data_IF_318104487542
#
_entry.id   IF_318104487542
#
_cell.length_a   1.000
_cell.length_b   1.000
_cell.length_c   1.000
_cell.angle_alpha   90.00
_cell.angle_beta   90.00
_cell.angle_gamma   90.00
#
_symmetry.space_group_name_H-M   'P 1'
#
loop_
_entity.id
_entity.type
_entity.pdbx_description
1 polymer ?
#
# COMPACT_ATOMS: atom_id res chain seq x y z
N UNK A 1 8.73 -10.17 -15.87
CA UNK A 1 7.97 -9.38 -15.47
C UNK A 1 8.42 -7.97 -14.15
N UNK A 2 8.98 -8.80 -13.44
CA UNK A 2 9.61 -7.80 -12.21
C UNK A 2 10.73 -6.81 -12.24
N UNK A 3 11.28 -7.16 -12.76
CA UNK A 3 12.36 -6.34 -13.84
C UNK A 3 11.95 -5.41 -14.52
N UNK A 4 11.04 -5.39 -15.26
CA UNK A 4 10.04 -4.55 -15.77
C UNK A 4 9.30 -3.56 -14.78
N UNK A 5 8.96 -4.11 -13.54
CA UNK A 5 7.82 -3.36 -13.06
C UNK A 5 8.61 -1.93 -12.24
N UNK A 6 10.08 -2.84 -11.81
CA UNK A 6 10.73 -1.99 -11.10
C UNK A 6 11.58 -1.13 -11.97
N UNK A 7 11.88 -1.26 -13.21
CA UNK A 7 12.47 -0.29 -14.31
C UNK A 7 11.14 0.96 -14.32
N UNK A 8 10.17 0.47 -14.40
CA UNK A 8 8.99 1.38 -14.11
C UNK A 8 8.30 2.26 -13.41
N UNK A 9 8.66 1.64 -12.14
CA UNK A 9 8.53 2.43 -10.93
C UNK A 9 9.78 3.52 -10.58
N UNK A 10 11.32 3.04 -10.92
CA UNK A 10 12.29 4.02 -11.08
C UNK A 10 12.01 4.93 -11.42
N UNK A 11 11.57 5.00 -13.13
CA UNK A 11 11.63 6.11 -13.76
C UNK A 11 10.65 6.82 -13.79
N UNK A 12 9.50 6.44 -13.26
CA UNK A 12 7.99 6.99 -13.03
C UNK A 12 8.02 8.03 -11.28
N UNK A 13 9.18 7.31 -10.42
CA UNK A 13 9.93 8.16 -9.31
C UNK A 13 10.54 8.94 -10.19
N UNK A 14 11.65 9.07 -10.39
CA UNK A 14 12.41 9.93 -11.05
C UNK A 14 11.64 11.16 -11.48
N UNK A 15 10.91 10.74 -12.59
CA UNK A 15 10.18 11.54 -13.12
C UNK A 15 9.46 12.70 -12.15
N UNK A 16 8.76 12.40 -11.36
CA UNK A 16 7.68 13.07 -10.08
C UNK A 16 8.69 13.92 -8.99
N UNK A 17 10.39 13.25 -8.55
CA UNK A 17 11.01 13.86 -8.30
C UNK A 17 11.60 15.31 -9.20
N UNK A 18 11.86 14.73 -10.40
CA UNK A 18 12.04 15.94 -11.24
C UNK A 18 11.39 17.13 -11.41
N UNK A 19 10.04 16.55 -11.54
CA UNK A 19 8.62 17.24 -12.17
C UNK A 19 7.89 17.83 -10.79
N UNK A 20 8.46 17.92 -9.58
CA UNK A 20 8.03 17.82 -8.62
C UNK A 20 6.56 18.91 -8.26
N UNK A 21 7.40 20.29 -8.46
CA UNK A 21 6.48 21.78 -9.02
C UNK A 21 4.94 21.64 -9.62
N UNK A 22 5.10 20.50 -10.53
CA UNK A 22 3.93 20.10 -11.75
C UNK A 22 3.08 19.27 -11.08
N UNK A 23 3.63 18.44 -10.02
CA UNK A 23 2.70 17.59 -8.91
C UNK A 23 1.80 18.46 -8.38
N UNK A 24 1.75 19.89 -7.82
CA UNK A 24 0.85 20.21 -7.24
C UNK A 24 -0.55 20.78 -8.24
N UNK A 25 -0.46 20.39 -9.54
CA UNK A 25 -1.43 20.65 -10.47
C UNK A 25 -3.13 19.90 -9.83
N UNK A 26 -4.18 20.49 -9.20
CA UNK A 26 -4.86 20.02 -9.29
C UNK A 26 -5.97 18.68 -9.84
N UNK A 27 -5.47 18.77 -11.09
CA UNK A 27 -5.96 17.20 -11.65
C UNK A 27 -5.12 16.04 -11.71
N UNK A 28 -4.01 16.33 -11.08
CA UNK A 28 -3.63 14.73 -10.80
C UNK A 28 -4.18 13.81 -9.91
N UNK A 29 -4.62 14.40 -8.94
CA UNK A 29 -5.67 13.64 -8.02
C UNK A 29 -6.32 12.91 -8.87
N UNK A 30 -7.82 13.36 -8.99
CA UNK A 30 -8.24 12.62 -9.96
C UNK A 30 -8.19 11.87 -10.82
N UNK A 31 -7.10 12.23 -11.41
CA UNK A 31 -6.80 11.20 -12.70
C UNK A 31 -5.86 9.83 -11.85
N UNK A 32 -5.20 10.10 -10.57
CA UNK A 32 -5.06 8.60 -10.01
C UNK A 32 -6.04 8.46 -9.55
N UNK A 33 -7.03 8.76 -9.08
CA UNK A 33 -8.10 8.13 -8.66
C UNK A 33 -9.10 7.57 -9.63
N UNK A 34 -8.86 8.03 -11.09
CA UNK A 34 -9.53 7.38 -11.97
C UNK A 34 -8.63 5.84 -12.56
N UNK A 35 -7.31 5.90 -12.10
CA UNK A 35 -6.61 5.07 -12.85
C UNK A 35 -6.34 3.93 -11.84
N UNK A 36 -6.61 4.34 -10.88
CA UNK A 36 -6.69 3.38 -9.51
C UNK A 36 -8.02 2.42 -9.52
N UNK A 37 -8.99 2.81 -10.01
CA UNK A 37 -10.38 2.55 -10.12
C UNK A 37 -10.25 1.55 -11.21
N UNK A 38 -9.88 1.83 -12.32
CA UNK A 38 -9.57 1.00 -13.33
C UNK A 38 -9.01 -0.17 -13.18
N UNK A 39 -8.20 -0.55 -12.43
CA UNK A 39 -7.30 -1.19 -12.08
C UNK A 39 -7.44 -2.30 -10.86
N UNK A 40 -8.10 -1.50 -10.08
CA UNK A 40 -8.84 -2.28 -9.15
C UNK A 40 -10.26 -2.81 -9.20
N UNK A 41 -10.88 -2.12 -10.46
CA UNK A 41 -11.91 -3.27 -10.99
C UNK A 41 -11.77 -4.08 -11.69
N UNK A 42 -10.90 -4.02 -12.90
CA UNK A 42 -10.13 -5.06 -13.27
C UNK A 42 -9.06 -6.82 -12.36
N UNK A 43 -8.96 -5.82 -11.79
CA UNK A 43 -8.31 -7.07 -10.59
C UNK A 43 -9.14 -7.90 -9.56
N UNK A 44 -10.28 -7.45 -9.09
CA UNK A 44 -11.50 -7.55 -8.51
C UNK A 44 -12.59 -8.44 -9.76
N UNK A 45 -12.63 -8.20 -10.80
CA UNK A 45 -13.09 -9.00 -11.66
C UNK A 45 -12.41 -10.37 -12.49
N UNK A 46 -11.11 -9.80 -12.48
CA UNK A 46 -10.40 -11.45 -12.48
C UNK A 46 -10.09 -12.11 -11.74
N UNK A 47 -10.37 -11.83 -9.99
CA UNK A 47 -10.50 -12.94 -8.84
C UNK A 47 -11.81 -13.26 -9.13
N UNK A 48 -13.05 -12.68 -9.44
CA UNK A 48 -13.94 -13.35 -9.37
C UNK A 48 -13.92 -14.24 -10.46
N UNK A 49 -13.73 -13.97 -11.75
CA UNK A 49 -13.92 -14.91 -13.09
C UNK A 49 -12.98 -16.11 -12.33
N UNK A 50 -12.26 -16.45 -11.22
CA UNK A 50 -11.48 -17.41 -11.12
C UNK A 50 -12.24 -18.09 -9.79
N UNK A 51 -13.13 -17.42 -8.86
CA UNK A 51 -13.62 -18.16 -8.27
C UNK A 51 -13.10 -17.70 -6.91
N UNK A 52 -12.65 -16.65 -6.92
CA UNK A 52 -11.72 -16.37 -5.49
C UNK A 52 -12.31 -15.41 -4.42
N UNK A 53 -13.55 -14.63 -5.26
CA UNK A 53 -14.24 -14.23 -4.02
C UNK A 53 -15.60 -14.54 -3.85
N UNK A 54 -15.33 -16.19 -3.70
CA UNK A 54 -16.52 -17.02 -3.23
C UNK A 54 -16.74 -16.13 -1.67
N UNK A 55 -16.29 -16.05 -0.77
CA UNK A 55 -16.11 -16.21 0.12
C UNK A 55 -16.03 -14.71 0.91
N UNK A 56 -16.09 -13.57 0.39
CA UNK A 56 -15.89 -12.48 0.75
C UNK A 56 -15.50 -11.42 0.05
N UNK A 57 -16.00 -10.11 0.46
CA UNK A 57 -14.97 -8.82 -0.51
C UNK A 57 -13.76 -8.56 -0.70
N UNK A 58 -12.74 -8.62 -1.24
CA UNK A 58 -11.68 -8.91 -1.54
C UNK A 58 -10.87 -7.30 -0.74
N UNK A 59 -11.92 -6.17 -0.97
CA UNK A 59 -11.72 -5.27 0.17
C UNK A 59 -10.75 -4.94 1.44
N UNK A 60 -11.75 -6.41 2.33
CA UNK A 60 -10.43 -6.50 3.66
C UNK A 60 -9.64 -7.86 3.49
N UNK A 61 -10.06 -8.64 2.45
CA UNK A 61 -9.01 -9.70 2.44
C UNK A 61 -7.52 -9.19 2.74
N UNK A 62 -6.86 -8.39 2.21
CA UNK A 62 -5.63 -7.79 2.34
C UNK A 62 -5.30 -6.81 2.49
N UNK A 63 -4.09 -6.01 3.23
CA UNK A 63 -3.73 -4.44 3.23
C UNK A 63 -3.74 -3.99 1.79
N UNK A 64 -3.72 -4.83 0.87
CA UNK A 64 -3.63 -4.09 -0.63
C UNK A 64 -4.72 -3.61 -1.32
N UNK A 65 -5.43 -4.67 -1.32
CA UNK A 65 -7.38 -4.19 -1.66
C UNK A 65 -7.75 -3.46 -0.24
N UNK A 66 -7.49 -2.93 0.64
CA UNK A 66 -7.68 -2.31 1.58
C UNK A 66 -7.60 -0.83 1.43
N UNK A 67 -5.98 -0.98 1.36
CA UNK A 67 -5.55 0.61 0.73
C UNK A 67 -6.09 0.94 -0.96
N UNK A 68 -6.37 0.33 -1.71
CA UNK A 68 -6.72 0.58 -2.86
C UNK A 68 -8.18 1.47 -2.31
N UNK A 69 -8.69 0.27 -1.62
CA UNK A 69 -10.27 0.82 -1.27
C UNK A 69 -10.42 2.55 -0.82
N UNK A 70 -9.52 2.34 0.32
CA UNK A 70 -9.26 3.65 0.82
C UNK A 70 -8.98 4.98 -0.16
N UNK A 71 -8.14 4.63 -1.18
CA UNK A 71 -7.93 5.98 -1.94
C UNK A 71 -9.09 6.10 -2.78
N UNK A 72 -10.09 5.20 -3.02
CA UNK A 72 -11.21 5.46 -4.01
C UNK A 72 -12.24 6.37 -3.28
N UNK A 73 -12.12 5.99 -1.76
CA UNK A 73 -13.22 6.41 -0.50
C UNK A 73 -12.65 7.93 -0.08
N UNK A 74 -11.29 8.53 -0.47
CA UNK A 74 -10.64 9.61 -0.09
C UNK A 74 -11.64 10.76 -0.35
N UNK A 75 -12.36 10.92 -1.85
CA UNK A 75 -13.34 11.68 -1.87
C UNK A 75 -14.37 12.16 -1.06
N UNK A 76 -14.86 11.08 -0.69
CA UNK A 76 -16.25 10.88 0.66
C UNK A 76 -15.91 10.86 1.96
N UNK A 77 -14.75 10.39 2.12
CA UNK A 77 -14.20 11.16 3.56
C UNK A 77 -14.54 12.69 4.18
N UNK A 78 -14.52 12.94 5.23
CA UNK A 78 -14.61 14.10 6.30
C UNK A 78 -13.29 14.43 6.36
N UNK A 79 -12.64 15.62 5.95
CA UNK A 79 -11.61 16.41 5.97
C UNK A 79 -10.64 15.61 7.14
N UNK A 80 -11.06 15.22 8.46
CA UNK A 80 -10.06 14.54 9.60
C UNK A 80 -9.86 12.91 9.14
N UNK A 81 -10.68 12.59 9.05
CA UNK A 81 -10.58 10.68 8.95
C UNK A 81 -9.89 10.63 7.37
N UNK A 82 -9.63 11.42 6.28
CA UNK A 82 -9.00 11.79 5.36
C UNK A 82 -7.52 12.24 5.35
N UNK A 83 -6.98 12.97 6.67
CA UNK A 83 -5.77 13.31 6.44
C UNK A 83 -5.22 11.72 7.43
N UNK A 84 -5.66 11.21 8.52
CA UNK A 84 -5.37 9.98 8.41
C UNK A 84 -5.43 8.72 7.36
N UNK A 85 -6.30 8.35 6.46
CA UNK A 85 -6.03 8.28 5.24
C UNK A 85 -5.18 8.73 4.58
N UNK A 86 -5.04 9.66 4.22
CA UNK A 86 -3.96 10.35 3.58
C UNK A 86 -2.14 9.46 3.98
N UNK A 87 -1.88 9.82 5.26
CA UNK A 87 -0.99 9.25 6.57
C UNK A 87 -0.95 8.05 5.69
N UNK A 88 -1.57 7.50 6.03
CA UNK A 88 -1.35 5.71 5.90
C UNK A 88 -1.15 5.68 4.39
N UNK A 89 -2.16 6.11 3.57
CA UNK A 89 -1.67 5.67 2.05
C UNK A 89 -0.57 6.18 1.45
N UNK A 90 0.08 7.52 1.82
CA UNK A 90 1.62 7.97 1.78
C UNK A 90 2.57 6.92 1.89
N UNK A 91 2.56 6.35 3.56
CA UNK A 91 3.40 5.29 4.16
C UNK A 91 3.31 3.82 3.91
N UNK A 92 1.97 2.92 3.60
CA UNK A 92 1.58 2.11 3.56
C UNK A 92 1.77 1.31 2.19
N UNK A 93 1.41 2.71 1.47
CA UNK A 93 0.59 2.28 -0.13
C UNK A 93 2.47 2.33 -1.20
N UNK A 94 3.34 3.10 -0.50
CA UNK A 94 4.83 2.62 -1.24
C UNK A 94 5.57 1.37 -0.34
N UNK A 95 5.40 1.28 1.10
CA UNK A 95 5.69 0.10 1.79
C UNK A 95 5.69 -1.03 1.32
N UNK A 96 4.40 -1.18 1.05
CA UNK A 96 3.68 -2.54 0.23
C UNK A 96 4.52 -3.14 -0.55
N UNK A 97 4.60 -1.84 -1.89
CA UNK A 97 5.54 -2.32 -3.28
C UNK A 97 6.91 -2.82 -2.70
N UNK A 98 7.41 -2.68 -1.75
CA UNK A 98 8.91 -2.59 -1.25
C UNK A 98 8.57 -4.73 -0.33
N UNK A 99 7.91 -4.47 0.09
CA UNK A 99 7.36 -5.64 0.58
C UNK A 99 6.86 -6.90 -0.25
N UNK A 100 6.32 -6.60 -1.49
CA UNK A 100 6.37 -7.52 -2.36
C UNK A 100 7.69 -7.89 -2.87
N UNK A 101 8.62 -7.20 -2.78
CA UNK A 101 10.14 -7.83 -3.25
C UNK A 101 10.92 -8.37 -1.98
N UNK A 102 10.36 -8.60 -0.52
CA UNK A 102 10.80 -8.97 0.31
C UNK A 102 9.88 -10.61 0.68
N UNK A 103 8.36 -10.58 0.24
CA UNK A 103 7.80 -11.80 0.71
C UNK A 103 7.56 -12.79 -0.53
N UNK A 104 7.56 -13.89 0.18
CA UNK A 104 7.48 -15.05 -0.38
C UNK A 104 6.17 -14.91 -1.79
N UNK A 105 5.52 -14.01 -1.45
CA UNK A 105 4.55 -13.92 -2.72
C UNK A 105 5.66 -13.35 -3.71
N UNK A 106 6.79 -12.72 -3.95
CA UNK A 106 7.16 -12.20 -4.34
C UNK A 106 7.64 -13.70 -5.58
N UNK A 107 7.91 -14.59 -4.97
CA UNK A 107 7.90 -15.92 -5.86
C UNK A 107 6.83 -16.42 -6.97
N UNK A 108 6.22 -15.39 -6.99
CA UNK A 108 4.06 -15.47 -7.95
C UNK A 108 5.05 -14.88 -9.24
N UNK A 109 6.29 -13.77 -8.69
CA UNK A 109 5.80 -12.72 -9.77
C UNK A 109 7.64 -13.17 -10.68
N UNK A 110 8.71 -13.95 -9.70
CA UNK A 110 9.63 -14.93 -10.15
C UNK A 110 9.76 -15.84 -10.75
N UNK A 111 8.35 -16.80 -10.88
CA UNK A 111 8.26 -18.11 -11.66
C UNK A 111 7.91 -17.67 -12.88
N UNK A 112 9.25 -17.99 -13.67
CA UNK A 112 9.48 -17.83 -15.00
C UNK A 112 7.95 -19.10 -15.84
N UNK A 113 7.58 -20.09 -15.32
CA UNK A 113 7.15 -21.00 -15.63
C UNK A 113 5.27 -20.47 -15.52
N UNK A 114 5.25 -19.58 -14.94
CA UNK A 114 3.41 -19.03 -15.38
C UNK A 114 3.35 -17.89 -16.51
N UNK A 115 2.92 -18.25 -16.82
CA UNK A 115 2.44 -17.05 -18.22
C UNK A 115 1.66 -15.94 -17.20
N UNK A 116 1.88 -14.65 -17.22
CA UNK A 116 1.44 -13.43 -16.17
C UNK A 116 0.23 -13.34 -17.03
N UNK A 117 -1.02 -14.13 -16.05
CA UNK A 117 -2.47 -13.43 -16.49
C UNK A 117 -2.70 -12.17 -16.36
N UNK A 118 -3.94 -12.05 -16.77
CA UNK A 118 -4.84 -10.25 -16.66
C UNK A 118 -4.78 -10.07 -14.92
N UNK A 119 -5.32 -10.99 -13.95
CA UNK A 119 -5.37 -10.90 -12.49
C UNK A 119 -4.07 -10.15 -12.31
N UNK A 120 -2.78 -10.81 -12.36
CA UNK A 120 -1.54 -11.01 -12.04
C UNK A 120 -0.71 -9.43 -12.50
N UNK A 121 -1.28 -8.84 -13.52
CA UNK A 121 -1.05 -7.54 -14.02
C UNK A 121 -1.68 -6.71 -13.57
N UNK A 122 -3.28 -6.76 -13.75
CA UNK A 122 -4.45 -6.04 -12.63
C UNK A 122 -2.94 -5.83 -11.18
N UNK A 123 -3.40 -6.58 -10.03
CA UNK A 123 -2.75 -6.78 -9.21
C UNK A 123 -1.17 -5.88 -9.38
N UNK A 124 -0.01 -6.36 -10.07
CA UNK A 124 0.95 -5.74 -9.74
C UNK A 124 0.58 -4.30 -10.18
N UNK A 125 -0.40 -3.72 -11.55
CA UNK A 125 -0.73 -2.52 -11.58
C UNK A 125 -1.31 -1.59 -10.25
N UNK A 126 -2.10 -2.25 -9.95
CA UNK A 126 -2.77 -1.84 -8.12
C UNK A 126 -1.33 -1.38 -7.61
N UNK A 127 -0.76 -2.30 -7.36
CA UNK A 127 0.53 -2.16 -5.76
C UNK A 127 1.15 -0.82 -6.46
N UNK A 128 1.92 -0.75 -7.94
CA UNK A 128 2.36 0.36 -8.62
C UNK A 128 1.63 1.59 -8.26
N UNK A 129 0.86 1.75 -8.35
CA UNK A 129 -0.40 3.20 -8.60
C UNK A 129 -0.41 3.37 -7.15
N UNK A 130 -0.62 2.55 -6.07
CA UNK A 130 -0.61 2.83 -4.65
C UNK A 130 0.58 3.36 -4.15
N UNK A 131 2.05 3.19 -4.74
CA UNK A 131 2.98 3.74 -4.26
C UNK A 131 3.23 4.99 -5.15
N UNK A 132 2.86 4.80 -6.56
CA UNK A 132 3.20 6.48 -6.75
C UNK A 132 2.02 7.58 -6.30
N UNK A 133 0.85 7.05 -5.98
CA UNK A 133 0.04 7.84 -5.14
C UNK A 133 0.77 8.33 -3.89
N UNK A 134 0.85 6.96 -3.20
CA UNK A 134 1.23 7.57 -1.79
C UNK A 134 2.88 8.92 -2.00
N UNK A 135 3.43 8.34 -2.86
CA UNK A 135 4.45 9.21 -3.33
C UNK A 135 3.97 10.58 -3.66
N UNK A 136 2.86 10.75 -4.50
CA UNK A 136 2.26 11.82 -4.93
C UNK A 136 2.14 12.77 -3.52
N UNK A 137 1.24 12.51 -2.47
CA UNK A 137 0.74 12.66 -1.63
C UNK A 137 1.95 13.48 -0.91
N UNK A 138 3.58 12.90 -0.71
CA UNK A 138 4.75 13.47 -0.61
C UNK A 138 5.18 14.58 -0.88
N UNK A 139 5.42 14.54 -2.56
CA UNK A 139 6.07 15.48 -2.86
C UNK A 139 5.15 16.58 -3.37
N UNK A 140 3.70 16.49 -3.52
CA UNK A 140 2.74 17.38 -3.90
C UNK A 140 2.68 18.15 -2.38
N UNK A 141 3.03 17.87 -1.19
CA UNK A 141 3.16 18.22 -0.31
C UNK A 141 1.95 18.53 0.45
N UNK A 142 1.24 17.25 0.11
CA UNK A 142 -0.01 17.06 0.48
C UNK A 142 0.08 16.59 2.12
N UNK A 143 1.12 15.62 2.39
CA UNK A 143 1.26 14.94 3.36
C UNK A 143 2.65 15.42 3.99
N UNK A 144 2.66 15.68 5.21
CA UNK A 144 4.10 16.44 5.78
C UNK A 144 5.10 14.69 5.92
N UNK A 145 5.96 15.18 5.72
CA UNK A 145 6.94 13.74 6.94
C UNK A 145 7.27 14.15 7.88
N UNK A 146 6.57 14.00 9.06
CA UNK A 146 6.54 14.01 10.19
C UNK A 146 6.01 13.18 11.32
N UNK A 147 6.75 13.02 12.40
CA UNK A 147 6.12 11.42 13.89
C UNK A 147 4.65 11.81 13.91
N UNK A 148 4.37 13.02 13.99
CA UNK A 148 2.82 13.02 14.23
C UNK A 148 1.85 12.12 12.67
N UNK A 149 2.29 12.74 11.27
CA UNK A 149 1.93 11.94 10.12
C UNK A 149 2.02 10.58 10.37
N UNK A 150 3.20 9.65 10.73
CA UNK A 150 3.63 8.85 11.24
C UNK A 150 2.61 8.02 12.45
N UNK A 151 2.48 8.88 13.15
CA UNK A 151 1.47 8.13 14.26
C UNK A 151 0.34 8.10 13.53
N UNK A 152 -0.19 9.22 13.02
CA UNK A 152 -1.76 8.93 12.19
C UNK A 152 -1.54 7.79 11.10
N UNK A 153 -0.72 7.36 10.49
CA UNK A 153 -0.68 6.58 9.78
C UNK A 153 -0.94 4.95 10.01
N UNK A 154 0.08 4.88 11.41
CA UNK A 154 -0.03 3.69 12.47
C UNK A 154 -1.62 3.73 12.98
N UNK A 155 -2.18 4.56 13.32
CA UNK A 155 -3.60 4.74 14.46
C UNK A 155 -4.75 4.16 13.22
N UNK A 156 -4.66 4.59 12.12
CA UNK A 156 -5.76 4.30 10.76
C UNK A 156 -5.17 2.79 10.14
N UNK A 157 -3.97 2.69 9.81
CA UNK A 157 -3.94 1.25 9.80
C UNK A 157 -4.36 0.38 10.93
N UNK A 158 -3.40 -0.06 12.25
CA UNK A 158 -4.03 -0.58 13.35
C UNK A 158 -5.45 -1.03 13.71
N UNK A 159 -5.78 0.10 13.48
CA UNK A 159 -7.91 1.17 13.77
C UNK A 159 -8.31 -0.73 12.53
N UNK A 160 -8.06 -0.16 11.70
CA UNK A 160 -8.76 -1.24 10.37
C UNK A 160 -8.12 -2.39 10.67
N UNK A 161 -6.88 -2.71 10.87
CA UNK A 161 -6.50 -4.23 11.06
C UNK A 161 -7.38 -4.97 12.31
N UNK A 162 -7.61 -3.89 13.44
CA UNK A 162 -7.82 -4.81 14.43
C UNK A 162 -9.90 -4.44 14.32
N UNK A 163 -9.91 -3.49 13.97
CA UNK A 163 -12.17 -3.68 13.41
C UNK A 163 -11.65 -5.12 12.49
N UNK A 164 -10.97 -5.47 11.44
CA UNK A 164 -11.28 -6.56 10.62
C UNK A 164 -10.76 -7.83 11.49
N UNK A 165 -10.17 -8.14 12.45
CA UNK A 165 -10.07 -9.35 13.26
C UNK A 165 -11.05 -9.49 13.99
N UNK A 166 -11.88 -8.67 14.53
CA UNK A 166 -13.07 -8.46 15.35
C UNK A 166 -14.49 -8.95 14.31
N UNK A 167 -14.19 -8.52 12.95
CA UNK A 167 -15.21 -9.08 12.23
C UNK A 167 -14.95 -10.58 12.32
N UNK A 168 -13.40 -10.96 12.08
CA UNK A 168 -13.24 -12.17 11.83
C UNK A 168 -13.81 -13.50 13.24
N UNK A 169 -13.51 -12.52 14.36
CA UNK A 169 -13.89 -13.08 15.07
C UNK A 169 -15.89 -13.29 15.62
N UNK A 170 -16.23 -12.13 15.25
CA UNK A 170 -17.68 -12.74 15.34
C UNK A 170 -18.55 -12.94 14.45
N UNK A 171 -17.88 -12.89 12.79
CA UNK A 171 -18.94 -13.90 11.54
C UNK A 171 -17.95 -15.09 11.17
N UNK A 172 -16.63 -15.53 12.04
CA UNK A 172 -15.56 -16.26 10.56
C UNK A 172 -15.56 -16.33 9.80
N UNK A 173 -15.04 -15.06 9.55
CA UNK A 173 -14.31 -14.44 8.53
C UNK A 173 -13.03 -14.64 8.24
N UNK A 174 -11.80 -14.13 7.17
CA UNK A 174 -10.51 -13.90 7.05
C UNK A 174 -10.21 -13.37 6.30
N UNK A 175 -10.30 -12.08 7.15
CA UNK A 175 -10.07 -10.22 6.74
C UNK A 175 -8.62 -10.67 7.22
N UNK A 176 -7.74 -9.58 6.50
CA UNK A 176 -6.42 -9.35 6.38
C UNK A 176 -5.41 -10.75 6.58
N UNK A 177 -5.80 -11.67 5.99
CA UNK A 177 -5.61 -13.19 6.02
C UNK A 177 -5.32 -13.67 7.17
N UNK A 178 -6.27 -13.79 8.29
CA UNK A 178 -5.83 -14.32 9.49
C UNK A 178 -7.31 -14.69 9.59
N UNK A 179 -7.34 -16.09 9.29
CA UNK A 179 -8.29 -16.97 9.95
C UNK A 179 -7.65 -17.37 11.21
N UNK A 180 -8.89 -17.14 11.75
CA UNK A 180 -8.49 -17.61 13.62
C UNK A 180 -9.05 -18.99 13.72
N UNK A 181 -9.87 -19.49 12.82
CA UNK A 181 -10.61 -20.20 12.62
C UNK A 181 -10.73 -21.98 12.07
N UNK A 182 -10.36 -21.76 11.01
CA UNK A 182 -9.34 -22.55 9.52
C UNK A 182 -8.30 -22.50 9.62
N UNK A 183 -7.97 -23.70 8.40
CA UNK A 183 -6.75 -23.69 7.60
C UNK A 183 -5.74 -23.02 6.87
N UNK A 184 -6.42 -21.58 6.52
CA UNK A 184 -5.75 -20.37 6.47
C UNK A 184 -5.11 -19.74 7.32
N UNK A 185 -4.02 -20.11 7.70
CA UNK A 185 -2.93 -19.52 8.37
C UNK A 185 -2.63 -18.60 7.67
N UNK A 186 -2.12 -17.35 8.02
CA UNK A 186 -1.63 -16.35 7.25
C UNK A 186 0.05 -17.50 6.94
N UNK A 187 0.24 -16.87 5.86
CA UNK A 187 1.71 -17.79 5.23
C UNK A 187 2.37 -17.46 6.06
N UNK A 188 2.64 -17.69 7.43
CA UNK A 188 3.92 -17.70 8.36
C UNK A 188 3.68 -18.70 9.73
N UNK A 189 1.68 -19.10 9.75
CA UNK A 189 1.76 -19.96 10.67
C UNK A 189 2.96 -20.95 11.01
N UNK A 190 2.99 -21.72 9.58
CA UNK A 190 3.72 -23.04 9.83
C UNK A 190 5.39 -22.24 10.34
N UNK A 191 5.82 -21.13 10.12
CA UNK A 191 7.02 -21.05 10.80
C UNK A 191 6.98 -20.18 11.78
N UNK A 192 6.14 -19.88 13.13
CA UNK A 192 6.23 -19.25 13.88
C UNK A 192 5.21 -20.36 15.34
N UNK A 193 4.99 -21.45 14.62
CA UNK A 193 3.76 -22.48 15.19
C UNK A 193 2.39 -21.99 15.85
N UNK A 194 2.32 -20.76 16.23
CA UNK A 194 1.19 -20.47 17.19
C UNK A 194 0.45 -19.06 16.37
N UNK A 195 -0.72 -19.23 16.51
CA UNK A 195 -1.50 -17.91 16.03
C UNK A 195 -1.32 -16.75 16.49
N UNK A 196 -1.01 -16.55 17.72
CA UNK A 196 -0.49 -15.46 18.59
C UNK A 196 0.57 -14.49 18.18
N UNK A 197 1.86 -15.84 17.86
CA UNK A 197 3.29 -15.08 17.49
C UNK A 197 2.57 -14.65 16.25
N UNK A 198 2.12 -15.29 15.36
CA UNK A 198 2.10 -15.53 14.22
C UNK A 198 1.55 -13.59 13.67
N UNK A 199 0.03 -13.31 14.42
CA UNK A 199 -0.32 -12.38 14.89
C UNK A 199 0.41 -10.93 15.23
N UNK A 200 1.40 -11.22 16.06
CA UNK A 200 2.53 -10.15 16.74
C UNK A 200 3.17 -9.74 15.33
N UNK A 201 4.12 -11.13 14.82
CA UNK A 201 4.89 -10.71 13.85
C UNK A 201 4.54 -9.86 12.84
N UNK A 202 2.88 -10.31 12.19
CA UNK A 202 2.35 -9.44 11.18
C UNK A 202 2.20 -7.78 11.48
N UNK A 203 2.04 -7.88 13.01
CA UNK A 203 1.79 -6.40 12.88
C UNK A 203 3.12 -5.60 13.45
N UNK A 204 4.13 -6.54 13.96
CA UNK A 204 5.93 -5.81 13.43
C UNK A 204 6.06 -5.68 12.18
N UNK A 205 5.55 -6.82 11.09
CA UNK A 205 5.49 -6.16 9.46
C UNK A 205 4.93 -5.34 9.40
N UNK A 206 3.78 -4.86 9.61
CA UNK A 206 2.73 -3.93 9.15
C UNK A 206 3.58 -2.57 9.40
N UNK A 207 4.05 -2.62 10.69
CA UNK A 207 5.11 -1.66 11.43
C UNK A 207 6.76 -1.35 10.96
N UNK A 208 6.72 -2.42 9.96
CA UNK A 208 8.31 -2.60 9.59
C UNK A 208 8.10 -1.39 7.89
N UNK A 209 6.74 -2.00 6.93
CA UNK A 209 6.06 -1.45 6.22
C UNK A 209 6.47 -0.16 6.32
N UNK A 210 5.50 0.40 6.89
CA UNK A 210 4.93 2.03 7.27
C UNK A 210 6.62 2.76 7.35
N UNK A 211 7.35 1.85 8.17
CA UNK A 211 8.66 2.87 8.63
C UNK A 211 9.00 2.60 7.08
N UNK A 212 9.46 1.75 6.57
CA UNK A 212 10.50 1.82 5.34
C UNK A 212 9.38 3.01 4.35
N UNK A 213 8.31 2.81 3.84
CA UNK A 213 7.86 3.69 3.87
C UNK A 213 8.12 5.17 3.83
N UNK A 214 7.94 5.67 4.88
CA UNK A 214 8.26 7.07 5.61
C UNK A 214 9.75 7.30 5.54
N UNK A 215 10.93 6.29 5.65
CA UNK A 215 12.42 6.62 5.32
C UNK A 215 12.37 6.72 4.10
N UNK A 216 11.72 5.91 2.95
CA UNK A 216 11.81 6.40 1.71
C UNK A 216 10.94 8.11 1.06
N UNK A 217 9.98 8.15 1.66
CA UNK A 217 9.50 9.34 1.78
C UNK A 217 10.28 10.30 2.25
N UNK A 218 11.01 10.32 2.97
CA UNK A 218 12.36 11.25 3.17
C UNK A 218 12.95 10.94 2.83
N UNK A 219 13.62 10.63 2.66
CA UNK A 219 14.74 10.16 1.62
C UNK A 219 14.60 11.33 0.07
N UNK A 220 13.40 10.74 -0.55
CA UNK A 220 12.95 11.61 -1.69
C UNK A 220 12.99 12.74 -1.78
N UNK A 221 11.69 13.50 -0.51
CA UNK A 221 11.66 14.64 -0.81
C UNK A 221 13.04 15.07 -0.32
N UNK A 222 13.99 15.01 0.34
CA UNK A 222 15.31 15.53 0.48
C UNK A 222 15.70 15.22 -1.24
N UNK A 223 15.83 14.27 -1.66
CA UNK A 223 16.31 14.50 -3.26
C UNK A 223 15.50 15.04 -4.06
N UNK A 224 14.37 15.53 -3.94
CA UNK A 224 13.72 16.19 -5.14
C UNK A 224 13.89 17.63 -4.70
N UNK A 225 14.28 18.49 -3.50
CA UNK A 225 14.58 19.72 -3.32
C UNK A 225 15.60 20.24 -3.66
N UNK A 226 15.27 21.73 -4.46
CA UNK A 226 16.73 22.34 -4.85
C UNK A 226 18.06 22.53 -4.26
N UNK A 227 19.01 22.59 -4.44
CA UNK A 227 20.16 22.63 -3.99
C UNK A 227 20.47 23.60 -3.03
N UNK A 228 19.79 25.09 -2.64
CA UNK A 228 19.56 25.77 -2.06
C UNK A 228 18.60 25.62 -0.47
N UNK A 229 17.76 25.28 -1.00
CA UNK A 229 16.66 24.35 0.02
C UNK A 229 17.55 23.23 1.10
N UNK A 230 18.38 22.74 0.43
CA UNK A 230 19.49 21.66 1.27
C UNK A 230 20.48 22.34 2.14
N UNK A 231 21.30 23.26 1.88
CA UNK A 231 21.86 24.14 2.82
C UNK A 231 21.28 24.59 3.99
N UNK A 232 20.18 24.94 3.96
CA UNK A 232 19.50 25.43 5.00
C UNK A 232 19.25 24.48 6.23
N UNK A 233 19.02 23.32 5.32
CA UNK A 233 18.56 21.81 6.21
C UNK A 233 19.66 21.28 7.10
N UNK A 234 20.96 21.24 6.85
CA UNK A 234 22.18 20.84 7.04
C UNK A 234 22.77 22.31 8.38
N UNK A 235 22.36 22.75 8.36
CA UNK A 235 22.48 24.54 9.21
C UNK A 235 21.70 24.21 10.57
N UNK A 236 20.95 23.70 10.65
CA UNK A 236 19.99 23.54 11.62
C UNK A 236 20.09 22.02 12.80
#
# INVERSE_FOLDING_TARGET
>A
MLIGLSLALFAALFLMCFFREKLKHPILNPLFLIVCAVFFFCWNYAAYERGWLDDGFMTLENISPFICTVILLTPFMSERIKDFANCAIAFLGFGMLLALYISPGAAYFLDHNHTATFMHISEAACHLIMALYGFYLILAEKVKLSWINFSKACVFVYTAIGFGVFLNWCFHLANFGMDMYGDYSIYFLDIFGSFEVTFVAYLLGVLAVITMGFLVGIFLDWFSRPREAKSEMTEK
#
